data_IF_820388627942
#
_entry.id   IF_820388627942
#
_cell.length_a   1.000
_cell.length_b   1.000
_cell.length_c   1.000
_cell.angle_alpha   90.00
_cell.angle_beta   90.00
_cell.angle_gamma   90.00
#
_symmetry.space_group_name_H-M   'P 1'
#
loop_
_entity.id
_entity.type
_entity.pdbx_description
1 polymer ?
#
# COMPACT_ATOMS: atom_id res chain seq x y z
N UNK A 1 33.51 -12.78 30.71
CA UNK A 1 33.36 -11.66 29.98
C UNK A 1 32.31 -11.98 28.83
N UNK A 2 32.26 -12.98 27.94
CA UNK A 2 31.36 -13.54 27.23
C UNK A 2 29.38 -12.68 27.51
N UNK A 3 29.24 -13.18 28.99
CA UNK A 3 27.88 -13.15 29.06
C UNK A 3 27.94 -11.47 29.12
N UNK A 4 28.46 -10.77 29.01
CA UNK A 4 28.39 -9.15 28.87
C UNK A 4 28.06 -8.88 27.50
N UNK A 5 29.04 -9.09 26.50
CA UNK A 5 28.97 -9.31 24.93
C UNK A 5 27.42 -9.72 24.60
N UNK A 6 27.18 -11.09 25.11
CA UNK A 6 26.11 -11.56 24.50
C UNK A 6 24.95 -10.46 25.07
N UNK A 7 24.82 -10.08 26.05
CA UNK A 7 23.90 -9.33 26.85
C UNK A 7 23.59 -7.85 26.43
N UNK A 8 25.09 -7.57 25.61
CA UNK A 8 24.58 -5.97 24.81
C UNK A 8 24.50 -6.44 23.21
N UNK A 9 24.71 -7.60 23.06
CA UNK A 9 24.05 -8.19 21.84
C UNK A 9 23.06 -8.28 21.80
N UNK A 10 22.11 -8.87 22.22
CA UNK A 10 20.62 -9.22 22.77
C UNK A 10 19.52 -7.96 23.00
N UNK A 11 20.23 -6.85 24.11
CA UNK A 11 20.13 -5.66 24.10
C UNK A 11 19.81 -5.19 22.72
N UNK A 12 20.80 -4.47 21.75
CA UNK A 12 21.13 -4.17 20.48
C UNK A 12 20.09 -4.41 19.40
N UNK A 13 20.22 -6.06 19.25
CA UNK A 13 19.20 -6.66 18.62
C UNK A 13 17.97 -6.42 18.48
N UNK A 14 17.09 -6.70 19.78
CA UNK A 14 16.13 -6.37 20.44
C UNK A 14 15.46 -5.07 20.05
N UNK A 15 16.38 -3.51 20.41
CA UNK A 15 15.90 -2.62 19.84
C UNK A 15 15.45 -2.46 18.63
N UNK A 16 16.71 -3.00 17.82
CA UNK A 16 16.12 -2.91 16.23
C UNK A 16 15.21 -3.01 15.85
N UNK A 17 14.25 -3.74 16.71
CA UNK A 17 13.32 -4.73 16.08
C UNK A 17 11.96 -4.11 16.94
N UNK A 18 11.69 -3.40 17.64
CA UNK A 18 10.01 -3.38 18.66
C UNK A 18 10.51 -1.66 19.04
N UNK A 19 9.43 -1.36 18.95
CA UNK A 19 9.26 0.75 19.05
C UNK A 19 8.42 0.95 20.32
N UNK A 20 8.59 -0.46 21.10
CA UNK A 20 8.49 -0.43 22.59
C UNK A 20 9.64 -0.24 23.32
N UNK A 21 10.08 0.30 24.40
CA UNK A 21 11.53 0.02 25.14
C UNK A 21 11.38 -1.27 26.39
N UNK A 22 9.83 -1.92 26.43
CA UNK A 22 9.72 -2.94 27.66
C UNK A 22 10.13 -4.32 27.31
N UNK A 23 9.77 -4.49 25.90
CA UNK A 23 10.30 -6.16 25.55
C UNK A 23 11.80 -6.11 25.57
N UNK A 24 12.77 -5.44 25.20
CA UNK A 24 13.97 -5.41 25.48
C UNK A 24 14.27 -5.72 26.45
N UNK A 25 14.18 -5.11 27.39
CA UNK A 25 14.18 -4.87 28.89
C UNK A 25 14.21 -6.33 29.78
N UNK A 26 12.51 -6.42 29.45
CA UNK A 26 12.37 -8.07 29.91
C UNK A 26 13.04 -9.15 29.29
N UNK A 27 13.17 -8.91 28.34
CA UNK A 27 14.17 -10.19 27.60
C UNK A 27 15.25 -9.68 27.77
N UNK A 28 15.67 -9.17 28.33
CA UNK A 28 17.58 -8.74 28.79
C UNK A 28 17.33 -9.53 30.29
N UNK A 29 16.22 -9.22 30.75
CA UNK A 29 16.51 -9.68 32.36
C UNK A 29 16.54 -11.50 32.15
N UNK A 30 15.48 -11.89 31.71
CA UNK A 30 15.16 -13.20 31.39
C UNK A 30 16.45 -14.09 30.59
N UNK A 31 16.79 -13.57 30.29
CA UNK A 31 18.47 -14.33 29.63
C UNK A 31 19.17 -14.16 30.89
N UNK A 32 19.80 -12.82 31.31
CA UNK A 32 20.46 -12.46 32.43
C UNK A 32 20.27 -13.29 33.44
N UNK A 33 18.66 -13.81 33.64
CA UNK A 33 18.37 -14.84 35.15
C UNK A 33 18.61 -16.00 34.94
N UNK A 34 18.43 -16.96 33.42
CA UNK A 34 18.43 -17.80 32.96
C UNK A 34 19.98 -18.16 32.27
N UNK A 35 20.75 -17.57 32.29
CA UNK A 35 22.03 -17.65 31.79
C UNK A 35 21.99 -18.67 30.22
N UNK A 36 22.20 -20.05 30.15
CA UNK A 36 22.27 -20.34 29.14
C UNK A 36 20.64 -20.77 28.50
N UNK A 37 19.91 -21.05 28.93
CA UNK A 37 18.40 -22.27 28.41
C UNK A 37 17.84 -20.35 28.17
N UNK A 38 17.48 -19.54 28.24
CA UNK A 38 17.14 -18.18 28.34
C UNK A 38 17.15 -17.85 26.87
N UNK A 39 18.89 -17.91 26.49
CA UNK A 39 19.17 -17.61 25.31
C UNK A 39 18.78 -18.12 23.94
N UNK A 40 18.88 -19.88 24.52
CA UNK A 40 18.11 -20.39 23.28
C UNK A 40 17.18 -20.79 23.28
N UNK A 41 16.16 -20.47 24.08
CA UNK A 41 14.54 -19.85 24.30
C UNK A 41 14.36 -19.09 23.04
N UNK A 42 15.28 -17.47 23.57
CA UNK A 42 14.94 -16.08 22.85
C UNK A 42 15.30 -16.71 21.39
N UNK A 43 16.68 -17.35 20.85
CA UNK A 43 16.81 -17.69 19.47
C UNK A 43 15.68 -18.35 18.63
N UNK A 44 14.95 -18.83 19.47
CA UNK A 44 13.28 -19.51 18.83
C UNK A 44 12.04 -18.79 18.79
N UNK A 45 11.99 -17.56 19.78
CA UNK A 45 11.00 -17.08 19.97
C UNK A 45 11.15 -15.50 19.24
N UNK A 46 12.27 -15.38 18.20
CA UNK A 46 13.11 -14.26 17.54
C UNK A 46 12.23 -14.15 16.74
N UNK A 47 11.26 -12.95 16.67
CA UNK A 47 10.49 -12.74 15.58
C UNK A 47 11.00 -12.40 14.27
N UNK A 48 10.93 -12.98 12.82
CA UNK A 48 11.60 -13.05 11.68
C UNK A 48 11.38 -11.58 11.38
N UNK A 49 10.43 -11.09 11.64
CA UNK A 49 9.80 -9.21 10.70
C UNK A 49 10.39 -7.84 11.80
N UNK A 50 10.80 -7.15 10.86
CA UNK A 50 11.91 -5.71 11.28
C UNK A 50 11.02 -4.84 11.31
N UNK A 51 10.47 -3.54 12.31
CA UNK A 51 9.94 -2.74 11.93
C UNK A 51 9.50 -2.04 10.68
N UNK A 52 11.24 -1.65 9.98
CA UNK A 52 11.23 -1.22 8.92
C UNK A 52 10.48 -2.10 7.63
N UNK A 53 10.66 -3.25 7.59
CA UNK A 53 10.15 -4.45 7.35
C UNK A 53 8.62 -4.04 6.88
N UNK A 54 8.35 -4.00 7.98
CA UNK A 54 6.13 -3.91 8.34
C UNK A 54 5.85 -2.36 7.73
N UNK A 55 6.75 -1.72 7.99
CA UNK A 55 6.53 -0.29 7.40
C UNK A 55 6.53 -0.67 5.33
N UNK A 56 7.49 -1.02 5.12
CA UNK A 56 7.77 -1.37 4.01
C UNK A 56 6.47 -2.05 3.26
N UNK A 57 6.08 -3.00 4.10
CA UNK A 57 5.00 -3.91 3.29
C UNK A 57 3.75 -3.03 3.66
N UNK A 58 3.46 -1.89 4.21
CA UNK A 58 2.62 -1.44 4.66
C UNK A 58 2.34 -0.25 3.46
N UNK A 59 3.56 -0.09 3.05
CA UNK A 59 4.00 1.20 1.64
C UNK A 59 3.15 0.38 0.79
N UNK A 60 3.86 -0.60 0.13
CA UNK A 60 3.63 -1.72 -0.90
C UNK A 60 2.05 -1.81 -1.08
N UNK A 61 1.19 -2.13 0.06
CA UNK A 61 0.12 -2.36 -0.15
C UNK A 61 -1.02 -1.29 -0.72
N UNK A 62 -0.59 0.23 -0.16
CA UNK A 62 -0.79 1.18 -0.12
C UNK A 62 -0.70 1.60 -1.94
N UNK A 63 -0.19 1.61 -2.46
CA UNK A 63 1.25 1.88 -3.28
C UNK A 63 -0.04 0.66 -4.82
N UNK A 64 -0.59 -0.32 -4.12
CA UNK A 64 -1.13 -1.38 -5.09
C UNK A 64 -2.81 -1.14 -4.97
N UNK A 65 -3.25 -0.27 -4.00
CA UNK A 65 -4.36 -0.29 -3.97
C UNK A 65 -4.96 1.50 -4.74
N UNK A 66 -3.82 2.31 -4.54
CA UNK A 66 -4.04 2.96 -5.21
C UNK A 66 -3.90 2.80 -7.25
N UNK A 67 -3.06 1.84 -7.24
CA UNK A 67 -2.78 1.53 -9.24
C UNK A 67 -4.30 0.84 -9.29
N UNK A 68 -4.92 0.06 -8.49
CA UNK A 68 -6.42 -0.63 -8.92
C UNK A 68 -7.32 0.60 -9.14
N UNK A 69 -7.47 1.51 -8.27
CA UNK A 69 -8.48 2.48 -8.74
C UNK A 69 -8.64 3.21 -9.64
N UNK A 70 -7.51 3.02 -10.65
CA UNK A 70 -7.09 4.13 -11.45
C UNK A 70 -7.56 3.74 -12.82
N UNK A 71 -8.22 2.19 -12.62
CA UNK A 71 -9.32 1.87 -13.83
C UNK A 71 -10.60 1.92 -13.86
N UNK A 72 -10.76 2.87 -14.78
CA UNK A 72 -12.45 3.41 -14.52
C UNK A 72 -12.92 1.78 -15.36
N UNK A 73 -14.28 2.02 -15.23
CA UNK A 73 -15.04 0.48 -15.61
C UNK A 73 -15.87 1.43 -16.79
N UNK A 74 -16.38 0.59 -17.94
CA UNK A 74 -17.05 1.11 -18.79
C UNK A 74 -18.84 1.29 -18.59
N UNK A 75 -19.33 2.22 -18.32
CA UNK A 75 -20.88 2.09 -17.87
C UNK A 75 -21.95 1.53 -18.23
N UNK A 76 -21.92 0.58 -19.27
CA UNK A 76 -22.65 0.03 -20.33
C UNK A 76 -22.38 -1.43 -19.69
N UNK A 77 -20.63 -2.43 -20.01
CA UNK A 77 -20.20 -3.66 -19.88
C UNK A 77 -19.99 -3.61 -18.67
N UNK A 78 -19.03 -2.40 -17.85
CA UNK A 78 -18.68 -2.71 -16.48
C UNK A 78 -17.46 -3.51 -16.93
N UNK A 79 -16.94 -3.59 -17.98
CA UNK A 79 -14.86 -4.24 -18.24
C UNK A 79 -14.53 -2.97 -17.68
N UNK A 80 -13.18 -3.41 -16.96
CA UNK A 80 -12.37 -2.54 -16.98
C UNK A 80 -11.04 -1.83 -17.94
N UNK A 81 -11.70 -0.76 -18.45
CA UNK A 81 -10.88 0.18 -19.68
C UNK A 81 -10.01 0.59 -19.31
N UNK A 82 -8.90 0.86 -19.98
CA UNK A 82 -7.91 1.97 -20.03
C UNK A 82 -8.38 3.26 -20.02
N UNK A 83 -7.75 4.19 -19.71
CA UNK A 83 -8.42 5.14 -19.39
C UNK A 83 -7.27 6.39 -20.74
N UNK A 84 -6.23 5.49 -21.42
CA UNK A 84 -5.90 5.68 -23.05
C UNK A 84 -7.15 5.06 -24.31
N UNK A 85 -7.93 4.51 -23.79
CA UNK A 85 -8.78 3.87 -24.47
C UNK A 85 -10.00 4.82 -25.59
N UNK A 86 -9.79 5.06 -26.62
CA UNK A 86 -11.01 5.72 -27.20
C UNK A 86 -12.34 4.47 -27.16
N UNK A 87 -12.42 3.85 -27.62
CA UNK A 87 -13.17 2.48 -27.86
C UNK A 87 -13.23 1.58 -26.53
N UNK A 88 -14.37 0.98 -26.15
CA UNK A 88 -14.13 0.03 -25.64
C UNK A 88 -14.31 -1.69 -26.12
N UNK A 89 -13.39 -2.32 -26.04
CA UNK A 89 -12.95 -3.34 -26.79
C UNK A 89 -13.81 -4.54 -26.63
N UNK A 90 -14.64 -4.67 -25.88
CA UNK A 90 -15.65 -5.85 -25.50
C UNK A 90 -17.22 -5.07 -26.20
N UNK A 91 -17.82 -4.27 -25.71
CA UNK A 91 -18.87 -3.43 -26.54
C UNK A 91 -18.88 -2.46 -27.70
N UNK A 92 -17.34 -1.92 -27.70
CA UNK A 92 -17.46 -0.81 -28.44
C UNK A 92 -18.28 0.62 -28.73
N UNK A 93 -18.98 0.74 -27.25
CA UNK A 93 -18.78 2.18 -26.61
C UNK A 93 -17.61 3.21 -26.93
N UNK A 94 -18.12 4.34 -27.47
CA UNK A 94 -17.05 5.66 -27.32
C UNK A 94 -17.05 5.54 -25.84
N UNK A 95 -15.63 5.44 -25.65
CA UNK A 95 -15.37 5.91 -23.84
C UNK A 95 -14.72 7.81 -23.99
N UNK A 96 -14.75 8.41 -25.17
CA UNK A 96 -13.95 9.77 -25.03
C UNK A 96 -15.37 10.73 -26.06
N UNK A 97 -16.19 11.10 -25.46
CA UNK A 97 -17.00 12.21 -26.31
C UNK A 97 -16.60 13.38 -26.33
N UNK A 98 -16.65 14.53 -27.31
CA UNK A 98 -16.24 15.92 -27.61
C UNK A 98 -16.85 16.64 -27.14
N UNK A 99 -16.71 17.87 -26.35
CA UNK A 99 -17.22 18.77 -25.31
C UNK A 99 -17.95 19.98 -26.62
N UNK A 100 -19.25 20.00 -26.89
CA UNK A 100 -19.83 20.35 -27.85
C UNK A 100 -19.20 22.27 -27.46
N UNK A 101 -18.68 22.72 -26.79
CA UNK A 101 -18.54 24.51 -26.51
C UNK A 101 -16.98 24.15 -27.12
N UNK A 102 -15.73 23.51 -26.47
CA UNK A 102 -14.35 23.60 -26.75
C UNK A 102 -13.89 22.59 -27.33
N UNK A 103 -14.70 21.80 -28.00
CA UNK A 103 -14.13 20.28 -28.98
C UNK A 103 -12.96 20.07 -28.62
N UNK A 104 -12.66 19.74 -27.09
CA UNK A 104 -11.76 18.71 -26.86
C UNK A 104 -12.62 17.24 -26.30
N UNK A 105 -11.73 16.34 -25.95
CA UNK A 105 -11.91 15.07 -25.72
C UNK A 105 -12.33 15.01 -23.98
N UNK A 106 -13.31 14.46 -23.55
CA UNK A 106 -13.66 14.64 -22.66
C UNK A 106 -14.08 13.11 -22.26
N UNK A 107 -14.14 12.35 -20.55
CA UNK A 107 -14.51 11.21 -20.54
C UNK A 107 -16.33 11.43 -20.36
N UNK A 108 -16.86 10.33 -21.01
CA UNK A 108 -18.56 10.22 -21.08
C UNK A 108 -18.83 10.03 -19.68
N UNK A 109 -18.41 9.63 -18.50
CA UNK A 109 -18.66 9.75 -16.83
C UNK A 109 -18.40 10.96 -16.24
N UNK A 110 -17.64 12.33 -16.83
CA UNK A 110 -17.43 13.45 -16.52
C UNK A 110 -18.78 14.18 -16.40
N UNK A 111 -19.57 15.07 -15.65
CA UNK A 111 -20.45 15.36 -15.43
C UNK A 111 -20.37 17.16 -16.35
N UNK A 112 -19.19 17.77 -16.11
CA UNK A 112 -18.47 18.98 -16.20
C UNK A 112 -17.33 19.05 -17.15
N UNK A 113 -16.84 19.89 -17.94
CA UNK A 113 -15.56 19.29 -19.19
C UNK A 113 -14.59 20.44 -18.09
N UNK A 114 -13.71 19.92 -17.55
CA UNK A 114 -12.51 20.67 -16.78
C UNK A 114 -11.93 21.50 -17.50
N UNK A 115 -11.70 21.54 -18.68
CA UNK A 115 -11.21 22.35 -19.62
C UNK A 115 -12.33 24.21 -19.96
N UNK A 116 -13.28 23.81 -20.06
CA UNK A 116 -14.17 25.21 -20.51
C UNK A 116 -14.92 25.43 -19.18
N UNK A 117 -15.62 24.17 -18.38
CA UNK A 117 -16.79 24.49 -17.26
C UNK A 117 -18.09 23.89 -17.56
N UNK A 118 -18.13 23.52 -19.18
CA UNK A 118 -19.35 23.61 -19.33
C UNK A 118 -19.90 22.09 -18.99
N UNK A 119 -21.25 21.76 -18.93
CA UNK A 119 -22.05 20.55 -18.09
C UNK A 119 -21.89 19.69 -19.32
N UNK A 120 -22.20 18.49 -19.12
CA UNK A 120 -21.95 17.62 -20.14
C UNK A 120 -23.20 16.44 -20.02
N UNK A 121 -24.17 16.72 -19.17
CA UNK A 121 -25.27 16.19 -19.39
C UNK A 121 -26.29 15.72 -20.31
N UNK A 122 -26.20 16.83 -21.07
CA UNK A 122 -26.64 16.32 -23.13
C UNK A 122 -26.55 15.28 -23.84
N UNK A 123 -25.52 14.38 -23.37
CA UNK A 123 -24.54 13.21 -24.30
C UNK A 123 -25.11 12.14 -24.29
N UNK A 124 -26.74 11.88 -23.21
CA UNK A 124 -27.37 10.61 -23.37
C UNK A 124 -28.30 10.24 -24.34
N UNK A 125 -28.72 11.09 -25.14
CA UNK A 125 -29.73 11.03 -26.46
C UNK A 125 -29.15 10.34 -27.42
#
# INVERSE_FOLDING_TARGET
>A
MIWIALALWTYKDSQSRSNNILVPILSTILVAATFFIGWLIYLMLRPSYTLEQVRLIKLRERESLAKASEVELCPRCKTRAQPEFKYCPICGLDLKSTCPNCRRSVRITWNICPYCGHQLEDLET
#
